data_IF_096922626845
#
_entry.id   IF_096922626845
#
_cell.length_a   1.000
_cell.length_b   1.000
_cell.length_c   1.000
_cell.angle_alpha   90.00
_cell.angle_beta   90.00
_cell.angle_gamma   90.00
#
_symmetry.space_group_name_H-M   'P 1'
#
loop_
_entity.id
_entity.type
_entity.pdbx_description
1 polymer ?
#
# COMPACT_ATOMS: atom_id res chain seq x y z
N UNK A 1 11.26 7.91 -11.52
CA UNK A 1 10.29 7.65 -12.84
C UNK A 1 9.90 6.07 -13.30
N UNK A 2 11.13 5.82 -13.30
CA UNK A 2 11.09 3.87 -12.83
C UNK A 2 9.69 3.33 -12.03
N UNK A 3 10.07 3.40 -10.88
CA UNK A 3 9.22 2.53 -9.39
C UNK A 3 8.14 2.74 -9.49
N UNK A 4 8.01 4.30 -9.87
CA UNK A 4 6.67 5.09 -9.99
C UNK A 4 5.92 4.96 -11.48
N UNK A 5 6.11 4.40 -12.73
CA UNK A 5 6.20 4.33 -13.87
C UNK A 5 5.40 5.49 -14.64
N UNK A 6 5.53 6.71 -14.30
CA UNK A 6 5.64 7.78 -14.38
C UNK A 6 7.30 8.12 -15.05
N UNK A 7 7.04 7.74 -16.84
CA UNK A 7 8.01 8.21 -17.82
C UNK A 7 8.03 9.11 -18.75
N UNK A 8 9.34 9.67 -18.45
CA UNK A 8 9.49 10.81 -19.47
C UNK A 8 8.56 10.90 -20.79
N UNK A 9 7.53 11.83 -21.19
CA UNK A 9 6.74 11.96 -22.02
C UNK A 9 7.12 12.56 -23.30
N UNK A 10 8.14 14.12 -23.06
CA UNK A 10 8.69 14.36 -24.07
C UNK A 10 10.37 13.96 -24.59
N UNK A 11 11.28 14.26 -25.90
CA UNK A 11 12.28 13.56 -26.42
C UNK A 11 13.16 14.29 -25.28
N UNK A 12 13.19 15.51 -25.27
CA UNK A 12 13.97 16.25 -24.55
C UNK A 12 13.44 15.65 -22.57
N UNK A 13 12.68 15.72 -22.49
CA UNK A 13 12.79 14.86 -20.67
C UNK A 13 13.64 13.46 -21.18
N UNK A 14 13.47 13.21 -22.10
CA UNK A 14 13.92 11.12 -22.18
C UNK A 14 15.80 11.73 -22.32
N UNK A 15 16.02 12.43 -22.97
CA UNK A 15 17.12 12.74 -23.18
C UNK A 15 17.93 13.05 -21.89
N UNK A 16 17.79 14.43 -21.47
CA UNK A 16 17.97 14.78 -19.87
C UNK A 16 17.91 13.46 -18.83
N UNK A 17 17.06 12.35 -18.49
CA UNK A 17 16.76 11.08 -18.15
C UNK A 17 18.17 10.14 -18.51
N UNK A 18 18.34 9.85 -19.69
CA UNK A 18 18.97 9.20 -20.37
C UNK A 18 20.77 9.60 -20.09
N UNK A 19 20.83 11.13 -20.27
CA UNK A 19 22.06 11.59 -19.66
C UNK A 19 22.29 10.86 -18.19
N UNK A 20 21.81 10.76 -17.43
CA UNK A 20 21.86 10.34 -15.97
C UNK A 20 22.62 8.92 -15.65
N UNK A 21 22.36 8.25 -16.79
CA UNK A 21 22.79 6.65 -16.58
C UNK A 21 23.97 6.67 -17.87
N UNK A 22 24.83 6.01 -17.01
CA UNK A 22 26.17 4.74 -18.33
C UNK A 22 25.45 4.05 -19.09
N UNK A 23 24.48 2.60 -18.41
CA UNK A 23 23.22 2.33 -19.01
C UNK A 23 21.75 2.37 -18.81
N UNK A 24 21.47 2.84 -19.85
CA UNK A 24 19.86 3.31 -19.41
C UNK A 24 18.93 2.25 -18.90
N UNK A 25 18.77 1.94 -17.89
CA UNK A 25 17.72 0.51 -17.27
C UNK A 25 16.19 0.88 -17.99
N UNK A 26 15.96 -0.73 -18.23
CA UNK A 26 14.69 -0.58 -19.14
C UNK A 26 13.54 -0.91 -17.86
N UNK A 27 12.07 0.19 -18.39
CA UNK A 27 11.57 0.46 -17.42
C UNK A 27 10.70 -0.69 -17.31
N UNK A 28 10.52 -1.30 -16.01
CA UNK A 28 9.63 -2.19 -15.42
C UNK A 28 8.26 -2.52 -16.13
N UNK A 29 7.69 -3.67 -16.41
CA UNK A 29 6.69 -4.28 -17.24
C UNK A 29 5.99 -4.71 -15.91
N UNK A 30 4.25 -4.32 -16.41
CA UNK A 30 3.31 -4.12 -15.45
C UNK A 30 3.43 -5.75 -14.92
N UNK A 31 3.71 -7.05 -14.95
CA UNK A 31 3.73 -8.22 -14.79
C UNK A 31 4.85 -7.97 -13.75
N UNK A 32 6.30 -7.87 -14.13
CA UNK A 32 7.29 -7.46 -13.13
C UNK A 32 7.46 -6.50 -11.83
N UNK A 33 6.51 -5.63 -12.04
CA UNK A 33 6.14 -4.70 -10.90
C UNK A 33 5.05 -6.03 -10.10
N UNK A 34 4.20 -6.05 -10.84
CA UNK A 34 3.21 -7.03 -9.86
C UNK A 34 3.67 -8.00 -9.43
N UNK A 35 5.07 -8.89 -10.18
CA UNK A 35 5.56 -9.94 -9.42
C UNK A 35 6.46 -9.29 -8.03
N UNK A 36 6.64 -8.48 -8.17
CA UNK A 36 7.70 -8.18 -6.92
C UNK A 36 7.32 -7.35 -6.26
N UNK A 37 5.70 -6.84 -6.42
CA UNK A 37 4.87 -6.23 -5.12
C UNK A 37 3.91 -7.79 -4.40
N UNK A 38 4.17 -8.74 -5.23
CA UNK A 38 3.65 -10.13 -4.24
C UNK A 38 4.07 -10.41 -3.33
N UNK A 39 5.71 -10.45 -3.60
CA UNK A 39 6.91 -10.73 -2.74
C UNK A 39 6.96 -10.02 -0.91
N UNK A 40 6.23 -8.83 -0.67
CA UNK A 40 5.88 -8.50 0.38
C UNK A 40 4.75 -8.96 1.10
N UNK A 41 5.53 -8.68 2.14
CA UNK A 41 5.00 -9.33 3.42
C UNK A 41 5.34 -8.96 4.65
N UNK A 42 4.35 -9.55 5.91
CA UNK A 42 4.94 -8.83 7.19
C UNK A 42 4.69 -7.00 7.32
N UNK A 43 3.78 -6.77 6.54
CA UNK A 43 3.92 -4.94 6.70
C UNK A 43 2.53 -4.61 7.99
N UNK A 44 2.93 -4.01 8.98
CA UNK A 44 2.29 -3.00 9.47
C UNK A 44 1.50 -2.23 9.55
N UNK A 45 0.29 -1.64 9.65
CA UNK A 45 -0.99 -0.40 8.80
C UNK A 45 -1.13 0.19 10.54
N UNK A 46 -0.64 1.50 10.95
CA UNK A 46 -1.50 2.30 11.78
C UNK A 46 -2.73 2.91 10.69
N UNK A 47 -3.37 3.29 11.73
CA UNK A 47 -4.63 4.46 11.52
C UNK A 47 -5.12 5.32 12.35
N UNK A 48 -5.03 6.33 11.95
CA UNK A 48 -5.38 7.57 13.12
C UNK A 48 -6.92 7.49 13.31
N UNK A 49 -8.03 6.71 12.75
CA UNK A 49 -9.28 6.74 12.93
C UNK A 49 -9.75 5.09 12.75
N UNK A 50 -10.78 5.38 13.18
CA UNK A 50 -11.11 3.93 12.79
C UNK A 50 -11.57 3.45 11.16
N UNK A 51 -11.65 2.17 10.68
CA UNK A 51 -12.01 1.78 9.44
C UNK A 51 -13.51 1.85 9.39
N UNK A 52 -14.01 2.50 7.92
CA UNK A 52 -15.14 2.41 7.63
C UNK A 52 -15.96 1.30 7.04
N UNK A 53 -15.03 0.58 5.77
CA UNK A 53 -15.58 -0.84 5.46
C UNK A 53 -14.20 -1.50 5.03
N UNK A 54 -14.57 -2.39 4.73
CA UNK A 54 -13.64 -4.02 4.43
C UNK A 54 -13.07 -3.80 3.81
N UNK A 55 -12.96 -2.47 2.41
CA UNK A 55 -12.53 -2.10 1.36
C UNK A 55 -10.80 -1.99 1.88
N UNK A 56 -10.77 -0.99 3.11
CA UNK A 56 -9.35 -0.97 3.56
C UNK A 56 -8.22 -2.20 4.24
N UNK A 57 -9.15 -3.00 4.39
CA UNK A 57 -8.72 -4.31 4.88
C UNK A 57 -8.23 -5.39 3.91
N UNK A 58 -8.94 -5.29 2.93
CA UNK A 58 -8.58 -5.90 1.60
C UNK A 58 -7.83 -4.75 0.33
N UNK A 59 -7.58 -4.18 0.37
CA UNK A 59 -5.94 -2.50 -0.13
C UNK A 59 -5.37 -3.17 1.35
N UNK A 60 -5.52 -3.26 2.20
CA UNK A 60 -3.69 -3.49 3.06
C UNK A 60 -3.49 -4.50 2.59
N UNK A 61 -3.98 -5.49 3.09
CA UNK A 61 -3.69 -6.88 2.27
C UNK A 61 -2.86 -7.09 0.93
N UNK A 62 -3.29 -6.43 -0.32
CA UNK A 62 -3.00 -6.54 -1.33
C UNK A 62 -1.31 -6.04 -1.28
N UNK A 63 -0.99 -5.54 -0.60
CA UNK A 63 0.31 -4.78 0.21
C UNK A 63 1.08 -5.75 1.24
N UNK A 64 1.06 -6.64 1.38
CA UNK A 64 1.93 -7.66 2.33
C UNK A 64 1.18 -7.46 4.09
N UNK A 65 0.26 -6.87 4.49
CA UNK A 65 0.05 -6.32 5.49
C UNK A 65 -0.05 -7.64 6.27
N UNK A 66 0.30 -7.74 7.46
CA UNK A 66 -0.13 -8.83 8.46
C UNK A 66 -0.55 -8.41 10.03
N UNK A 67 -0.25 -7.29 10.17
CA UNK A 67 -0.55 -6.15 11.17
C UNK A 67 -1.45 -5.04 11.04
N UNK A 68 -2.60 -4.62 12.03
CA UNK A 68 -3.10 -3.62 11.73
C UNK A 68 -3.33 -3.22 12.97
N UNK A 69 -3.70 -1.83 13.22
CA UNK A 69 -3.60 -1.06 14.38
C UNK A 69 -4.65 0.01 14.30
N UNK A 70 -5.85 0.10 14.36
CA UNK A 70 -6.73 1.52 14.58
C UNK A 70 -7.68 1.71 15.43
N UNK A 71 -8.37 2.89 15.65
CA UNK A 71 -9.52 3.05 16.80
C UNK A 71 -10.89 2.22 16.09
N UNK A 72 -11.75 2.12 17.17
CA UNK A 72 -12.80 1.20 16.88
C UNK A 72 -13.85 2.17 17.19
N UNK A 73 -15.21 2.22 16.62
CA UNK A 73 -16.14 2.72 17.11
C UNK A 73 -16.95 3.65 15.28
N UNK A 74 -16.75 2.37 14.15
CA UNK A 74 -17.49 2.00 13.50
C UNK A 74 -19.01 1.38 13.61
N UNK A 75 -19.87 1.48 12.97
CA UNK A 75 -21.32 0.84 13.12
C UNK A 75 -20.89 -0.95 11.89
N UNK A 76 -19.42 -0.60 11.25
CA UNK A 76 -19.10 -2.12 10.23
C UNK A 76 -18.03 -2.42 10.93
N UNK A 77 -17.15 -2.25 12.62
CA UNK A 77 -16.31 -2.54 13.11
C UNK A 77 -16.56 -4.47 12.65
N UNK A 78 -17.07 -5.13 13.03
CA UNK A 78 -17.25 -6.28 13.17
C UNK A 78 -17.24 -6.90 11.52
N UNK A 79 -17.70 -6.53 10.76
CA UNK A 79 -17.30 -6.58 9.03
C UNK A 79 -15.84 -6.24 8.94
N UNK A 80 -15.08 -5.56 9.68
CA UNK A 80 -13.55 -5.24 9.44
C UNK A 80 -12.88 -6.55 9.76
N UNK A 81 -13.41 -6.37 11.30
CA UNK A 81 -12.51 -7.55 12.07
C UNK A 81 -12.94 -8.76 11.31
N UNK A 82 -13.48 -9.85 11.12
CA UNK A 82 -14.35 -10.81 10.55
C UNK A 82 -13.13 -10.83 8.88
N UNK A 83 -13.14 -9.74 8.28
CA UNK A 83 -12.45 -9.38 6.91
C UNK A 83 -11.04 -9.68 7.59
N UNK A 84 -10.21 -9.20 8.26
CA UNK A 84 -8.79 -9.31 8.91
C UNK A 84 -8.47 -10.65 9.04
N UNK A 85 -9.72 -11.53 9.74
CA UNK A 85 -9.45 -13.33 10.85
C UNK A 85 -9.52 -13.80 9.26
N UNK A 86 -10.25 -13.51 8.26
CA UNK A 86 -10.12 -14.37 7.03
C UNK A 86 -8.80 -14.21 6.40
N UNK A 87 -8.16 -12.83 6.14
CA UNK A 87 -7.01 -12.98 5.60
C UNK A 87 -5.68 -12.92 6.35
N UNK A 88 -5.82 -13.76 7.45
CA UNK A 88 -4.93 -13.85 8.27
C UNK A 88 -4.15 -12.06 8.93
N UNK A 89 -4.16 -11.29 9.27
CA UNK A 89 -4.68 -10.21 9.42
C UNK A 89 -4.60 -9.94 11.49
N UNK A 90 -3.53 -9.41 12.08
CA UNK A 90 -4.07 -9.37 13.44
C UNK A 90 -4.06 -8.29 13.38
N UNK A 91 -5.21 -7.84 14.21
CA UNK A 91 -6.13 -6.69 13.86
C UNK A 91 -6.37 -6.01 15.53
N UNK A 92 -5.41 -4.91 16.05
CA UNK A 92 -5.04 -4.40 17.16
C UNK A 92 -6.38 -3.61 17.68
N UNK A 93 -7.25 -3.44 18.30
CA UNK A 93 -7.58 -2.61 18.66
C UNK A 93 -7.59 -1.42 19.45
N UNK A 94 -7.49 -0.04 19.14
CA UNK A 94 -7.31 1.06 19.88
C UNK A 94 -8.79 1.88 20.29
N UNK A 95 -8.10 2.63 22.04
CA UNK A 95 -9.09 3.47 22.46
C UNK A 95 -8.70 4.70 21.87
N UNK A 96 -7.44 5.16 21.21
CA UNK A 96 -7.35 6.73 20.81
C UNK A 96 -7.35 7.29 19.44
N UNK A 97 -7.96 7.93 19.39
CA UNK A 97 -7.63 8.70 17.79
C UNK A 97 -6.81 9.41 18.00
N UNK A 98 -5.84 9.83 16.79
CA UNK A 98 -4.50 10.56 16.81
C UNK A 98 -4.69 11.63 15.15
N UNK A 99 -5.73 12.28 15.69
CA UNK A 99 -5.91 13.92 14.86
C UNK A 99 -5.16 14.52 14.41
N UNK A 100 -4.21 14.91 13.85
CA UNK A 100 -3.22 16.19 13.77
C UNK A 100 -4.34 17.36 12.50
N UNK A 101 -4.19 18.63 12.90
CA UNK A 101 -4.82 19.63 11.88
C UNK A 101 -4.06 20.73 11.69
#
# INVERSE_FOLDING_TARGET
MLCSGVLPASDEEKHEYEKMFEEVPTPFSAEERQAWLSKLSEVAVSSDAFFPFIDNVFRAARSGVKYIAAPTGSQNDQAVFTTAEKLNITFVEQHIRLFHH
#
